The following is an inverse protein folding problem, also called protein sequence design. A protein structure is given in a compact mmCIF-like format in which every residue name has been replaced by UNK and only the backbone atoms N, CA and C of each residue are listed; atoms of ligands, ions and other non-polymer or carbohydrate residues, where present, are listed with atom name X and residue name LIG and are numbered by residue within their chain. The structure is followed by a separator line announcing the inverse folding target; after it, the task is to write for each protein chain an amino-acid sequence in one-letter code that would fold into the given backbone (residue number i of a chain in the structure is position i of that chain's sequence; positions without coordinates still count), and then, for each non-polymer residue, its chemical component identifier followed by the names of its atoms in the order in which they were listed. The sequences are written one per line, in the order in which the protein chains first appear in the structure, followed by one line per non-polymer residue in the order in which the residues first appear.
data_IF_580860696382
#
_entry.id   IF_580860696382
#
_cell.length_a   1.000
_cell.length_b   1.000
_cell.length_c   1.000
_cell.angle_alpha   90.00
_cell.angle_beta   90.00
_cell.angle_gamma   90.00
#
_symmetry.space_group_name_H-M   'P 1'
#
loop_
_entity.id
_entity.type
_entity.pdbx_description
1 polymer ?
#
# COMPACT_ATOMS: atom_id res chain seq x y z
N UNK A 1 85.13 12.52 6.73
CA UNK A 1 83.72 12.03 7.66
C UNK A 1 82.58 13.30 6.17
N UNK A 2 83.01 13.48 5.55
CA UNK A 2 82.04 14.55 4.43
C UNK A 2 81.43 13.45 2.89
N UNK A 3 82.53 12.70 2.97
CA UNK A 3 82.22 11.56 1.82
C UNK A 3 81.00 10.26 2.47
N UNK A 4 81.15 10.21 3.91
CA UNK A 4 80.28 9.25 4.35
C UNK A 4 78.32 9.41 4.39
N UNK A 5 78.34 11.47 4.66
CA UNK A 5 77.26 11.66 4.92
C UNK A 5 76.08 11.99 3.56
N UNK A 6 77.31 12.03 2.39
CA UNK A 6 76.15 12.01 0.77
C UNK A 6 76.10 11.00 0.84
N UNK A 7 76.61 9.98 1.06
CA UNK A 7 75.81 8.25 0.38
C UNK A 7 74.78 8.02 1.19
N UNK A 8 74.73 8.22 2.53
CA UNK A 8 74.05 7.88 3.86
C UNK A 8 72.24 8.74 2.97
N UNK A 9 73.17 9.93 2.75
CA UNK A 9 71.40 11.15 1.79
C UNK A 9 70.87 10.88 0.83
N UNK A 10 71.40 10.00 -0.37
CA UNK A 10 71.46 9.49 -1.38
C UNK A 10 70.52 8.01 -1.01
N UNK A 11 70.61 7.05 -0.45
CA UNK A 11 69.90 5.95 0.08
C UNK A 11 68.75 6.69 0.97
N UNK A 12 68.56 7.56 1.53
CA UNK A 12 67.46 8.17 2.10
C UNK A 12 66.26 7.90 0.94
N UNK A 13 66.68 8.62 0.16
CA UNK A 13 66.09 8.59 -0.98
C UNK A 13 65.51 7.95 -1.81
N UNK A 14 65.89 6.53 -1.88
CA UNK A 14 65.92 5.42 -2.85
C UNK A 14 64.44 4.58 -2.07
N UNK A 15 64.56 4.83 -0.57
CA UNK A 15 63.78 4.23 0.45
C UNK A 15 62.65 4.91 0.95
N UNK A 16 62.25 5.97 0.49
CA UNK A 16 61.25 6.44 0.75
C UNK A 16 59.99 6.00 -0.01
N UNK A 17 58.79 5.72 0.84
CA UNK A 17 57.70 5.20 0.02
C UNK A 17 57.19 6.30 -0.52
N UNK A 18 57.29 6.30 -2.02
CA UNK A 18 56.02 7.42 -2.48
C UNK A 18 54.88 7.54 -2.46
N UNK A 19 54.35 8.76 -2.07
CA UNK A 19 53.01 8.67 -1.20
C UNK A 19 52.10 7.51 -3.07
N UNK A 20 51.30 6.77 -2.43
CA UNK A 20 50.83 5.95 -3.79
C UNK A 20 49.70 6.96 -4.01
N UNK A 21 49.74 7.82 -4.87
CA UNK A 21 48.48 8.57 -5.38
C UNK A 21 47.28 7.72 -5.62
N UNK A 22 46.28 7.90 -4.83
CA UNK A 22 44.95 7.34 -5.01
C UNK A 22 44.50 7.87 -6.18
N UNK A 23 44.74 7.58 -7.50
CA UNK A 23 43.94 8.10 -8.22
C UNK A 23 42.23 8.48 -7.57
N UNK A 24 42.16 9.54 -8.12
CA UNK A 24 40.38 9.94 -7.56
C UNK A 24 39.12 8.90 -8.35
N UNK A 25 38.51 8.12 -7.46
CA UNK A 25 37.65 6.78 -7.57
C UNK A 25 36.21 7.38 -8.92
N UNK A 26 36.56 6.96 -9.94
CA UNK A 26 35.16 7.88 -11.20
C UNK A 26 33.65 7.13 -10.50
N UNK A 27 33.02 8.30 -10.48
CA UNK A 27 31.63 7.68 -10.03
C UNK A 27 30.81 7.23 -11.37
N UNK A 28 30.17 5.83 -11.20
CA UNK A 28 29.45 5.60 -12.59
C UNK A 28 27.68 5.66 -11.87
N UNK A 29 26.81 5.72 -12.55
CA UNK A 29 25.15 5.70 -11.74
C UNK A 29 24.72 5.10 -12.72
N UNK A 30 24.15 4.61 -12.00
CA UNK A 30 22.99 3.12 -13.08
C UNK A 30 21.33 3.71 -12.27
N UNK A 31 20.81 4.00 -13.22
CA UNK A 31 19.53 4.60 -12.42
C UNK A 31 18.46 5.13 -13.41
N UNK A 32 17.36 4.78 -14.33
CA UNK A 32 16.86 4.96 -15.13
C UNK A 32 15.18 5.94 -14.35
N UNK A 33 14.78 5.75 -15.90
CA UNK A 33 13.07 5.83 -15.14
C UNK A 33 12.20 5.46 -14.87
N UNK A 34 10.88 4.81 -14.73
CA UNK A 34 9.89 3.67 -14.48
C UNK A 34 9.53 2.99 -15.64
N UNK A 35 10.02 1.84 -15.82
CA UNK A 35 9.66 0.79 -16.98
C UNK A 35 8.79 -0.42 -16.85
N UNK A 36 8.43 -0.57 -15.25
CA UNK A 36 7.15 -1.81 -14.80
C UNK A 36 6.28 -0.68 -14.27
N UNK A 37 5.00 -0.81 -14.29
CA UNK A 37 4.09 -0.24 -13.62
C UNK A 37 3.72 -0.62 -11.76
N UNK A 38 3.27 -0.79 -11.09
CA UNK A 38 2.91 -1.23 -9.70
C UNK A 38 2.60 -1.88 -9.72
N UNK A 39 1.74 -3.16 -10.55
CA UNK A 39 1.60 -4.38 -10.68
C UNK A 39 2.88 -5.28 -10.89
N UNK A 40 4.00 -4.80 -11.26
CA UNK A 40 5.05 -5.06 -11.89
C UNK A 40 5.12 -5.56 -13.61
N UNK A 41 3.95 -5.35 -14.25
CA UNK A 41 4.18 -5.74 -15.39
C UNK A 41 4.74 -4.22 -16.44
N UNK A 42 5.33 -4.82 -17.65
CA UNK A 42 6.10 -3.54 -18.26
C UNK A 42 5.72 -2.79 -19.32
N UNK A 43 5.19 -1.51 -19.05
CA UNK A 43 4.73 -0.35 -19.95
C UNK A 43 5.41 -0.72 -21.29
N UNK A 44 6.55 -1.21 -21.74
CA UNK A 44 7.12 -1.46 -22.95
C UNK A 44 8.30 -2.03 -22.79
N UNK A 45 9.06 -2.55 -24.10
CA UNK A 45 10.06 -2.68 -23.86
C UNK A 45 11.34 -2.06 -24.20
N UNK A 46 11.66 -0.18 -23.86
CA UNK A 46 12.51 0.71 -23.76
C UNK A 46 13.51 0.08 -22.97
N UNK A 47 13.30 -0.51 -22.02
CA UNK A 47 14.47 -0.61 -21.13
C UNK A 47 15.18 -2.18 -21.74
N UNK A 48 14.65 -2.59 -22.50
CA UNK A 48 15.65 -3.87 -22.79
C UNK A 48 16.62 -3.23 -24.12
N UNK A 49 16.16 -2.04 -24.83
CA UNK A 49 17.33 -1.07 -25.47
C UNK A 49 18.17 -0.09 -25.07
N UNK A 50 17.82 0.26 -23.91
CA UNK A 50 18.93 0.69 -22.95
C UNK A 50 19.89 -0.47 -22.54
N UNK A 51 20.14 -1.34 -22.49
CA UNK A 51 20.61 -2.52 -21.36
C UNK A 51 21.71 -2.98 -22.72
N UNK A 52 21.17 -2.57 -24.19
CA UNK A 52 22.29 -3.13 -25.35
C UNK A 52 23.42 -2.02 -25.04
N UNK A 53 24.75 -3.19 -25.93
CA UNK A 53 25.69 -2.50 -25.54
C UNK A 53 25.87 -1.08 -26.22
N UNK A 54 25.09 -0.43 -27.20
CA UNK A 54 24.89 0.60 -28.34
C UNK A 54 24.07 1.48 -26.47
N UNK A 55 22.98 0.99 -26.10
CA UNK A 55 22.02 1.55 -25.05
C UNK A 55 22.88 2.61 -24.21
N UNK A 56 21.72 3.64 -23.56
CA UNK A 56 22.61 4.24 -22.35
C UNK A 56 23.29 3.31 -21.02
N UNK A 57 22.19 2.58 -20.81
CA UNK A 57 22.94 2.05 -19.30
C UNK A 57 23.93 0.96 -19.90
N UNK A 58 23.93 0.39 -20.87
CA UNK A 58 24.67 -0.38 -21.76
C UNK A 58 26.27 -0.21 -21.96
N UNK A 59 26.29 1.05 -22.39
CA UNK A 59 27.57 1.65 -22.33
C UNK A 59 28.51 2.30 -21.13
N UNK A 60 27.64 1.87 -19.99
CA UNK A 60 28.22 2.43 -18.84
C UNK A 60 28.59 1.24 -17.95
N UNK A 61 28.04 -0.17 -18.68
CA UNK A 61 28.41 -1.78 -18.17
C UNK A 61 29.58 -2.22 -19.02
N UNK A 62 29.12 -2.84 -20.40
CA UNK A 62 29.57 -2.74 -21.46
C UNK A 62 31.10 -2.37 -21.86
N UNK A 63 32.01 -2.19 -20.72
CA UNK A 63 33.06 -1.36 -20.80
C UNK A 63 34.37 -2.34 -20.00
N UNK A 64 35.65 -2.00 -20.49
CA UNK A 64 36.95 -2.70 -19.99
C UNK A 64 37.06 -2.72 -18.66
N UNK A 65 37.26 -3.94 -17.68
CA UNK A 65 37.45 -4.07 -16.09
C UNK A 65 38.27 -2.77 -15.69
N UNK A 66 38.02 -2.48 -14.51
CA UNK A 66 39.10 -1.53 -13.70
C UNK A 66 38.40 -1.44 -12.00
N UNK A 67 39.05 -1.17 -11.58
CA UNK A 67 39.09 -1.11 -10.13
C UNK A 67 38.97 0.58 -9.26
N UNK A 68 39.74 0.90 -10.20
CA UNK A 68 39.28 2.99 -10.04
C UNK A 68 37.74 3.24 -9.88
N UNK A 69 36.84 2.50 -9.84
CA UNK A 69 35.36 2.96 -9.81
C UNK A 69 34.14 3.15 -8.89
N UNK A 70 33.50 3.95 -8.60
CA UNK A 70 32.41 3.98 -7.00
C UNK A 70 31.13 3.68 -8.16
N UNK A 71 30.54 2.75 -8.20
CA UNK A 71 28.94 2.21 -8.77
C UNK A 71 27.64 2.69 -7.62
N UNK A 72 27.39 3.33 -8.26
CA UNK A 72 26.15 4.05 -7.28
C UNK A 72 24.80 3.93 -8.20
N UNK A 73 24.21 2.78 -7.26
CA UNK A 73 22.99 1.70 -8.87
C UNK A 73 21.75 2.43 -7.65
N UNK A 74 20.84 2.58 -8.48
CA UNK A 74 19.14 2.34 -8.07
C UNK A 74 19.00 0.47 -8.18
N UNK A 75 18.28 0.16 -6.87
CA UNK A 75 17.86 -0.96 -6.97
C UNK A 75 16.47 -1.32 -7.56
N UNK A 76 16.00 -0.64 -7.82
CA UNK A 76 14.74 -0.80 -8.30
C UNK A 76 14.39 -0.95 -10.45
N UNK A 77 15.60 -0.27 -10.24
CA UNK A 77 15.91 -0.37 -12.07
C UNK A 77 16.86 -1.95 -11.97
N UNK A 78 17.19 -2.58 -10.94
CA UNK A 78 18.11 -3.85 -11.11
C UNK A 78 17.15 -5.14 -11.21
N UNK A 79 15.96 -4.42 -10.00
CA UNK A 79 14.64 -5.52 -9.92
C UNK A 79 14.23 -5.70 -11.00
N UNK A 80 13.68 -4.53 -11.88
CA UNK A 80 13.54 -4.54 -13.24
C UNK A 80 14.55 -5.51 -13.97
N UNK A 81 15.32 -5.12 -14.39
CA UNK A 81 16.56 -6.26 -14.80
C UNK A 81 16.50 -7.57 -14.64
N UNK A 82 16.12 -7.87 -13.36
CA UNK A 82 16.52 -8.83 -12.79
C UNK A 82 14.59 -9.64 -13.18
N UNK A 83 14.13 -9.10 -13.22
CA UNK A 83 12.28 -9.50 -13.78
C UNK A 83 11.92 -9.60 -15.09
N UNK A 84 13.22 -9.14 -16.32
CA UNK A 84 13.12 -9.18 -17.60
C UNK A 84 14.21 -10.31 -17.74
N UNK A 85 14.90 -10.90 -16.96
CA UNK A 85 15.64 -12.18 -17.10
C UNK A 85 14.90 -13.69 -17.03
N UNK A 86 13.41 -13.56 -16.25
CA UNK A 86 12.47 -14.42 -16.27
C UNK A 86 11.66 -14.16 -17.62
N UNK A 87 10.52 -14.48 -17.29
CA UNK A 87 8.95 -14.66 -17.66
C UNK A 87 8.51 -13.40 -17.02
N UNK A 88 8.74 -12.49 -18.18
CA UNK A 88 7.92 -11.29 -18.19
C UNK A 88 7.07 -10.52 -19.27
N UNK A 89 6.12 -9.82 -18.90
CA UNK A 89 4.87 -9.43 -19.73
C UNK A 89 5.27 -7.77 -20.22
N UNK A 90 4.65 -7.70 -21.22
CA UNK A 90 4.64 -6.50 -21.46
C UNK A 90 2.78 -5.98 -21.00
N UNK A 91 3.14 -4.77 -21.03
CA UNK A 91 1.27 -4.40 -20.94
C UNK A 91 0.67 -3.52 -22.26
N UNK A 92 1.57 -3.75 -23.55
CA UNK A 92 0.88 -4.25 -24.90
C UNK A 92 1.51 -5.83 -24.97
N UNK A 93 -0.18 -6.06 -26.06
CA UNK A 93 0.32 -7.44 -26.05
C UNK A 93 1.21 -8.29 -26.95
N UNK A 94 2.89 -7.37 -27.08
CA UNK A 94 3.30 -7.82 -27.95
C UNK A 94 4.34 -8.32 -26.83
N UNK A 95 5.48 -9.25 -27.89
CA UNK A 95 6.36 -10.59 -27.57
C UNK A 95 7.16 -9.80 -27.31
N UNK A 96 7.82 -10.08 -26.12
CA UNK A 96 9.26 -9.25 -24.85
C UNK A 96 10.43 -9.96 -25.78
N UNK A 97 11.27 -9.03 -25.70
CA UNK A 97 12.49 -9.47 -26.68
C UNK A 97 13.37 -9.17 -25.41
N UNK A 98 13.43 -8.87 -24.66
CA UNK A 98 14.63 -8.38 -23.59
C UNK A 98 15.32 -9.78 -22.96
N UNK A 99 14.81 -10.60 -22.53
CA UNK A 99 15.28 -11.75 -21.82
C UNK A 99 16.82 -11.94 -21.85
N UNK A 100 17.33 -12.54 -22.69
CA UNK A 100 18.83 -12.42 -23.06
C UNK A 100 19.49 -11.44 -22.84
N UNK A 101 19.34 -10.18 -23.56
CA UNK A 101 19.85 -9.01 -22.99
C UNK A 101 19.50 -8.01 -21.84
N UNK A 102 19.07 -8.32 -21.25
CA UNK A 102 19.06 -8.32 -19.49
C UNK A 102 20.13 -9.06 -19.24
N UNK A 103 19.83 -10.34 -19.10
CA UNK A 103 21.18 -11.25 -18.69
C UNK A 103 22.28 -11.23 -19.42
N UNK A 104 22.39 -11.00 -20.48
CA UNK A 104 23.99 -10.89 -20.55
C UNK A 104 24.56 -9.46 -20.02
N UNK A 105 23.64 -8.36 -20.23
CA UNK A 105 23.94 -6.91 -19.36
C UNK A 105 24.42 -7.00 -17.41
N UNK A 106 23.10 -8.11 -17.04
CA UNK A 106 23.10 -8.28 -15.71
C UNK A 106 24.70 -9.20 -14.95
N UNK A 107 24.59 -10.11 -16.28
CA UNK A 107 26.10 -10.80 -16.15
C UNK A 107 27.54 -9.91 -15.96
N UNK A 108 27.34 -9.11 -17.22
CA UNK A 108 28.37 -8.10 -17.19
C UNK A 108 28.52 -7.29 -16.09
N UNK A 109 27.52 -6.67 -15.92
CA UNK A 109 26.81 -5.68 -14.47
C UNK A 109 28.01 -6.70 -13.12
N UNK A 110 28.10 -7.29 -13.02
CA UNK A 110 28.07 -8.45 -11.92
C UNK A 110 29.70 -7.91 -12.25
N UNK A 111 30.18 -8.37 -13.30
CA UNK A 111 31.55 -8.95 -13.98
C UNK A 111 32.84 -7.59 -13.85
N UNK A 112 32.24 -6.25 -14.07
CA UNK A 112 32.75 -4.79 -14.13
C UNK A 112 32.43 -4.20 -12.85
N UNK A 113 31.64 -4.71 -12.13
CA UNK A 113 31.16 -3.89 -10.51
C UNK A 113 32.22 -4.70 -9.30
N UNK A 114 32.66 -5.97 -9.90
CA UNK A 114 33.52 -6.86 -8.94
C UNK A 114 34.94 -6.41 -8.02
N UNK A 115 35.22 -5.84 -8.68
CA UNK A 115 36.30 -5.17 -7.84
C UNK A 115 36.32 -3.80 -7.49
N UNK A 116 35.07 -3.34 -7.29
CA UNK A 116 34.80 -1.93 -7.02
C UNK A 116 34.03 -1.84 -5.88
N UNK A 117 33.98 -0.64 -5.32
CA UNK A 117 33.02 0.01 -4.30
C UNK A 117 31.56 -0.02 -5.24
N UNK A 118 30.55 -0.90 -4.52
CA UNK A 118 28.99 -0.47 -5.03
C UNK A 118 28.26 0.19 -3.52
N UNK A 119 27.47 1.03 -4.37
CA UNK A 119 26.69 2.05 -2.86
C UNK A 119 25.49 1.64 -3.38
N UNK A 120 24.31 1.20 -2.86
CA UNK A 120 22.58 1.02 -3.10
C UNK A 120 21.93 2.92 -2.38
N UNK A 121 21.51 3.14 -3.73
CA UNK A 121 20.14 4.01 -3.08
C UNK A 121 19.34 3.45 -2.84
N UNK A 122 18.51 4.08 -2.26
CA UNK A 122 16.79 4.03 -1.74
C UNK A 122 15.94 3.56 -3.07
N UNK A 123 15.59 2.43 -2.99
CA UNK A 123 14.81 1.82 -3.69
C UNK A 123 14.02 2.96 -4.51
N UNK A 124 13.69 2.79 -5.80
CA UNK A 124 13.78 3.70 -6.55
C UNK A 124 14.05 5.40 -6.99
N UNK A 125 15.15 5.39 -6.22
CA UNK A 125 16.03 6.86 -6.82
C UNK A 125 15.59 8.08 -6.35
N UNK A 126 14.43 7.65 -4.77
CA UNK A 126 13.27 8.84 -4.55
C UNK A 126 14.06 10.33 -4.23
N UNK A 127 13.46 11.60 -4.46
CA UNK A 127 14.25 12.70 -3.61
C UNK A 127 14.27 12.57 -2.02
N UNK A 128 15.45 12.13 -1.75
CA UNK A 128 15.52 12.04 -0.60
C UNK A 128 14.77 13.04 0.45
N UNK A 129 14.94 14.24 0.23
CA UNK A 129 14.83 15.17 1.19
C UNK A 129 12.87 15.43 1.37
N UNK A 130 12.55 15.03 0.02
CA UNK A 130 10.77 15.42 -0.05
C UNK A 130 10.46 14.17 0.71
N UNK A 131 11.38 12.89 0.60
CA UNK A 131 10.61 11.41 0.92
C UNK A 131 11.07 11.44 2.69
N UNK A 132 12.00 12.34 2.81
CA UNK A 132 12.55 13.00 4.47
C UNK A 132 11.08 13.37 4.94
N UNK A 133 10.47 14.67 4.18
CA UNK A 133 9.69 15.28 4.61
C UNK A 133 8.45 14.64 4.71
N UNK A 134 7.66 13.63 3.78
CA UNK A 134 6.60 13.21 3.01
C UNK A 134 6.75 11.65 4.42
N UNK A 135 7.43 11.18 4.20
CA UNK A 135 7.92 9.28 4.89
C UNK A 135 8.99 9.07 5.20
N UNK A 136 9.34 9.92 6.53
CA UNK A 136 10.67 9.63 7.40
C UNK A 136 10.77 7.90 7.20
N UNK A 137 9.60 7.33 7.69
CA UNK A 137 9.78 5.54 8.16
C UNK A 137 9.74 4.87 7.05
N UNK A 138 9.29 5.34 5.47
CA UNK A 138 9.23 4.50 4.38
C UNK A 138 10.93 4.66 4.03
N UNK A 139 11.43 5.97 4.37
CA UNK A 139 12.53 6.17 3.53
C UNK A 139 13.87 5.64 4.07
N UNK A 140 13.44 5.22 5.67
CA UNK A 140 14.28 3.84 5.70
C UNK A 140 14.24 2.43 5.19
N UNK A 141 12.84 2.32 5.33
CA UNK A 141 12.46 0.82 4.64
C UNK A 141 13.39 1.19 3.39
N UNK A 142 12.88 1.90 2.42
CA UNK A 142 13.17 1.90 0.90
C UNK A 142 14.57 1.65 0.76
N UNK A 143 15.94 2.68 1.93
CA UNK A 143 17.08 2.18 1.83
C UNK A 143 17.32 0.17 1.95
N UNK A 144 16.52 0.23 3.35
CA UNK A 144 16.74 -1.24 3.80
C UNK A 144 16.87 -2.81 2.88
N UNK A 145 15.51 -2.32 2.28
CA UNK A 145 15.03 -3.16 1.25
C UNK A 145 16.28 -2.84 -0.27
N UNK A 146 16.07 -1.49 -0.57
CA UNK A 146 17.03 -1.49 -1.91
C UNK A 146 18.49 -1.63 -1.45
N UNK A 147 18.69 -2.15 -0.73
CA UNK A 147 20.43 -2.85 0.27
C UNK A 147 20.57 -3.78 -0.49
N UNK A 148 19.12 -4.59 0.80
CA UNK A 148 18.91 -5.92 0.73
C UNK A 148 18.86 -6.85 -1.11
N UNK A 149 18.15 -6.23 -1.79
CA UNK A 149 17.38 -6.01 -2.89
C UNK A 149 19.25 -6.59 -4.38
N UNK A 150 19.81 -5.17 -3.87
CA UNK A 150 20.40 -5.15 -4.58
C UNK A 150 21.56 -6.11 -4.57
N UNK A 151 22.08 -7.03 -3.13
CA UNK A 151 23.11 -7.81 -2.63
C UNK A 151 22.23 -8.73 -3.14
N UNK A 152 21.25 -9.22 -3.30
CA UNK A 152 20.88 -10.42 -3.89
C UNK A 152 21.17 -10.50 -5.17
N UNK A 153 20.70 -9.04 -6.01
CA UNK A 153 20.70 -9.30 -7.42
C UNK A 153 22.25 -9.68 -7.80
N UNK A 154 23.52 -9.12 -7.37
CA UNK A 154 25.00 -8.90 -7.43
C UNK A 154 25.58 -10.24 -7.25
N UNK A 155 24.62 -10.78 -6.02
CA UNK A 155 25.33 -11.93 -4.78
C UNK A 155 26.55 -11.63 -4.46
N UNK A 156 26.93 -10.68 -3.88
CA UNK A 156 27.48 -9.44 -2.70
C UNK A 156 27.08 -8.60 -1.87
N UNK A 157 28.06 -8.49 -0.66
CA UNK A 157 27.88 -7.30 -0.19
C UNK A 157 28.19 -5.90 -0.77
N UNK A 158 27.15 -5.01 -0.40
CA UNK A 158 26.95 -3.25 -0.88
C UNK A 158 27.00 -2.31 0.28
N UNK A 159 27.47 -1.09 0.04
CA UNK A 159 27.05 -0.58 0.82
C UNK A 159 26.02 -0.01 0.72
N UNK A 160 25.37 1.09 1.97
CA UNK A 160 23.86 2.05 1.60
C UNK A 160 24.00 2.68 2.96
N UNK A 161 23.97 4.23 1.89
CA UNK A 161 24.86 5.73 2.69
C UNK A 161 23.05 6.31 2.91
N UNK A 162 22.45 6.28 3.65
CA UNK A 162 21.00 7.38 3.60
C UNK A 162 21.86 9.12 3.74
N UNK A 163 23.07 8.89 4.73
CA UNK A 163 23.61 10.25 4.57
C UNK A 163 24.70 10.58 3.71
N UNK A 164 24.82 9.54 3.05
CA UNK A 164 26.14 9.85 1.91
C UNK A 164 25.78 10.58 0.72
N UNK A 165 24.55 11.59 0.38
CA UNK A 165 24.09 12.65 -0.51
C UNK A 165 24.47 11.79 -1.71
N UNK A 166 24.09 10.43 -2.13
CA UNK A 166 24.70 9.90 -3.08
C UNK A 166 23.37 10.07 -4.42
N UNK A 167 22.05 10.20 -3.96
CA UNK A 167 21.17 10.53 -4.88
C UNK A 167 20.69 12.08 -5.14
N UNK A 168 20.53 12.06 -6.21
CA UNK A 168 21.06 13.55 -6.70
C UNK A 168 19.01 13.82 -7.78
N UNK A 169 19.01 15.20 -7.72
CA UNK A 169 17.77 16.01 -7.97
C UNK A 169 16.33 16.11 -7.67
N UNK A 170 15.81 16.83 -7.60
CA UNK A 170 14.36 16.91 -6.98
C UNK A 170 13.46 16.30 -7.80
N UNK A 171 12.39 15.91 -6.71
CA UNK A 171 10.76 15.52 -7.49
C UNK A 171 10.10 16.78 -7.77
N UNK A 172 9.36 16.48 -9.27
CA UNK A 172 8.75 17.72 -9.22
C UNK A 172 6.87 18.01 -9.21
N UNK A 173 6.88 16.65 -8.24
CA UNK A 173 5.32 16.28 -7.69
C UNK A 173 4.90 17.64 -6.97
N UNK A 174 3.68 17.82 -7.67
CA UNK A 174 3.03 19.12 -7.50
C UNK A 174 2.17 18.89 -5.76
N UNK A 175 1.26 19.62 -5.28
CA UNK A 175 0.71 19.72 -3.81
C UNK A 175 -0.44 18.50 -3.84
N UNK A 176 -0.99 18.26 -5.07
CA UNK A 176 -2.37 17.46 -5.00
C UNK A 176 -1.78 15.70 -5.41
N UNK A 177 -0.46 15.95 -6.14
CA UNK A 177 0.31 14.30 -6.38
C UNK A 177 1.06 14.28 -4.84
N UNK A 178 1.25 14.98 -4.25
CA UNK A 178 2.17 14.64 -3.12
C UNK A 178 0.83 14.36 -2.25
N UNK A 179 -0.36 14.97 -2.28
CA UNK A 179 -1.10 14.65 -0.94
C UNK A 179 -1.69 13.01 -1.16
N UNK A 180 -1.64 13.00 -2.81
CA UNK A 180 -1.70 11.74 -3.62
C UNK A 180 -1.14 10.22 -2.87
N UNK A 181 0.22 10.45 -3.13
CA UNK A 181 1.26 10.01 -2.75
C UNK A 181 1.14 9.67 -1.25
N UNK A 182 0.77 10.67 -0.28
CA UNK A 182 1.13 10.23 1.09
C UNK A 182 0.11 9.47 1.38
N UNK A 183 -1.32 10.10 0.84
CA UNK A 183 -2.49 8.85 1.04
C UNK A 183 -2.19 7.44 0.68
N UNK A 184 -2.14 7.12 -0.40
CA UNK A 184 -1.65 5.61 -0.80
C UNK A 184 -0.83 4.95 0.02
N UNK A 185 0.76 5.80 0.81
CA UNK A 185 1.43 5.46 1.85
C UNK A 185 0.69 5.00 3.09
N UNK A 186 -0.29 5.65 3.07
CA UNK A 186 -0.73 5.92 4.63
C UNK A 186 -1.60 4.40 4.48
N UNK A 187 -2.30 4.28 3.48
CA UNK A 187 -3.38 3.10 3.20
C UNK A 187 -2.37 1.33 3.26
N UNK A 188 -1.24 1.42 2.38
CA UNK A 188 -0.90 0.71 2.25
C UNK A 188 -0.26 0.17 3.87
N UNK A 189 0.11 1.19 4.29
CA UNK A 189 1.17 1.11 5.83
C UNK A 189 -0.36 0.34 7.06
N UNK A 190 -1.29 0.88 7.35
CA UNK A 190 -2.31 0.24 7.98
C UNK A 190 -2.76 -0.98 7.40
N UNK A 191 -2.59 -1.13 6.23
CA UNK A 191 -3.06 -2.30 5.52
C UNK A 191 -2.07 -3.50 6.41
N UNK A 192 -0.64 -3.12 6.03
CA UNK A 192 0.22 -4.12 6.83
C UNK A 192 1.21 -4.41 8.10
N UNK A 193 -0.52 -3.65 8.75
CA UNK A 193 0.17 -3.88 10.02
C UNK A 193 -0.92 -5.54 10.22
N UNK A 194 -2.34 -5.55 9.96
CA UNK A 194 -2.32 -7.06 9.95
C UNK A 194 -2.17 -8.26 8.54
N UNK A 195 -1.95 -7.32 7.57
CA UNK A 195 -1.11 -8.46 6.55
C UNK A 195 -0.05 -8.43 6.13
N UNK A 196 0.85 -9.80 6.45
CA UNK A 196 2.19 -9.90 6.12
C UNK A 196 2.25 -10.10 4.75
N UNK A 197 2.23 -9.72 3.85
CA UNK A 197 2.40 -10.43 2.43
C UNK A 197 3.57 -9.33 1.60
N UNK A 198 4.38 -10.45 0.96
CA UNK A 198 5.23 -9.94 0.20
C UNK A 198 4.70 -9.15 -0.78
N UNK A 199 4.03 -9.57 -1.60
CA UNK A 199 3.31 -8.45 -2.63
C UNK A 199 3.07 -6.58 -2.02
N UNK A 200 2.16 -6.82 -0.69
CA UNK A 200 2.13 -5.84 -0.33
C UNK A 200 3.40 -5.14 0.44
N UNK A 201 4.36 -5.57 0.65
CA UNK A 201 5.91 -4.80 1.02
C UNK A 201 6.23 -4.69 -0.23
N UNK A 202 6.38 -5.06 -1.74
CA UNK A 202 6.78 -4.62 -2.86
C UNK A 202 5.96 -3.65 -3.44
N UNK A 203 4.95 -3.63 -3.10
CA UNK A 203 4.05 -2.36 -3.55
C UNK A 203 4.07 -0.97 -2.98
N UNK A 204 4.53 -1.23 -1.42
CA UNK A 204 4.86 -0.59 -0.55
C UNK A 204 6.51 0.42 -1.16
N UNK A 205 7.05 -0.65 -0.98
CA UNK A 205 9.01 0.18 -1.72
C UNK A 205 8.38 0.77 -3.45
N UNK A 206 7.78 0.11 -4.37
CA UNK A 206 7.70 1.14 -5.41
C UNK A 206 7.17 1.99 -5.09
N UNK A 207 6.69 2.58 -4.55
CA UNK A 207 5.74 3.71 -3.98
C UNK A 207 6.63 4.99 -4.16
N UNK A 208 8.40 4.36 -4.16
CA UNK A 208 9.10 5.46 -3.44
C UNK A 208 9.37 5.95 -5.05
N UNK A 209 9.11 4.96 -6.15
CA UNK A 209 9.30 5.52 -7.87
C UNK A 209 8.71 6.56 -7.91
N UNK A 210 7.60 7.15 -7.22
CA UNK A 210 6.70 8.06 -7.59
C UNK A 210 7.75 9.39 -6.63
N UNK A 211 8.41 9.76 -6.22
CA UNK A 211 9.13 10.13 -5.93
C UNK A 211 10.56 10.39 -6.43
N UNK A 212 10.65 9.96 -7.44
CA UNK A 212 12.05 10.37 -8.37
C UNK A 212 11.95 11.54 -9.11
N UNK A 213 13.27 11.94 -8.88
CA UNK A 213 13.40 13.60 -9.72
C UNK A 213 13.48 12.99 -11.54
N UNK A 214 14.02 11.94 -11.62
CA UNK A 214 13.89 11.21 -13.29
C UNK A 214 13.01 10.70 -14.15
N UNK A 215 11.39 11.26 -13.33
CA UNK A 215 10.09 11.04 -13.82
C UNK A 215 9.50 12.64 -14.16
N UNK A 216 9.30 12.40 -15.83
CA UNK A 216 9.17 13.61 -16.73
C UNK A 216 7.62 13.73 -16.48
N UNK A 217 6.84 14.59 -17.11
CA UNK A 217 5.89 15.35 -16.37
C UNK A 217 4.35 13.99 -17.12
N UNK A 218 4.41 12.94 -18.09
CA UNK A 218 3.70 12.74 -18.58
C UNK A 218 3.77 10.80 -17.53
N UNK A 219 4.56 10.07 -17.74
CA UNK A 219 5.57 9.34 -16.43
C UNK A 219 5.04 9.94 -15.18
N UNK A 220 5.38 10.68 -14.54
CA UNK A 220 4.50 10.92 -12.91
C UNK A 220 2.61 11.07 -13.52
N UNK A 221 1.97 11.55 -14.43
CA UNK A 221 1.11 11.33 -14.17
C UNK A 221 0.24 10.05 -14.53
N UNK A 222 0.95 9.31 -15.22
CA UNK A 222 0.41 7.42 -15.40
C UNK A 222 1.07 6.98 -14.18
N UNK A 223 1.96 6.72 -13.88
CA UNK A 223 2.52 6.50 -12.56
C UNK A 223 1.77 6.62 -11.26
N UNK A 224 1.40 7.91 -11.18
CA UNK A 224 0.19 7.99 -10.21
C UNK A 224 -0.80 7.18 -10.15
N UNK A 225 -1.74 7.50 -11.47
CA UNK A 225 -2.61 6.85 -11.94
C UNK A 225 -2.63 5.45 -11.25
N UNK A 226 -1.08 4.67 -11.89
CA UNK A 226 -1.46 3.07 -11.93
C UNK A 226 -1.34 2.87 -10.63
N UNK A 227 -0.29 3.51 -9.94
CA UNK A 227 -0.28 3.49 -8.34
C UNK A 227 -1.32 3.41 -7.37
N UNK A 228 -2.36 4.31 -7.98
CA UNK A 228 -3.64 4.44 -7.25
C UNK A 228 -4.62 3.44 -7.40
N UNK A 229 -4.45 2.72 -8.24
CA UNK A 229 -5.48 1.58 -9.07
C UNK A 229 -4.80 0.16 -8.36
N UNK A 230 -3.58 0.34 -8.14
CA UNK A 230 -3.24 -0.93 -7.88
C UNK A 230 -2.97 -0.76 -6.13
N UNK A 231 -3.23 0.31 -5.21
CA UNK A 231 -3.05 -0.05 -4.03
C UNK A 231 -4.87 0.13 -3.84
N UNK A 232 -5.35 0.76 -4.37
CA UNK A 232 -6.87 0.45 -4.17
C UNK A 232 -7.10 -0.67 -5.03
N UNK A 233 -6.96 -2.07 -5.71
CA UNK A 233 -7.08 -3.15 -5.59
C UNK A 233 -6.37 -4.12 -4.42
N UNK A 234 -5.36 -3.69 -3.90
CA UNK A 234 -5.04 -4.38 -2.34
C UNK A 234 -5.88 -4.32 -1.07
N UNK A 235 -6.15 -2.67 -1.53
CA UNK A 235 -7.68 -2.11 -0.12
C UNK A 235 -8.90 -2.88 -0.49
N UNK A 236 -9.43 -3.61 -1.65
CA UNK A 236 -10.68 -4.16 -1.49
C UNK A 236 -10.18 -5.73 -0.98
N UNK A 237 -9.06 -6.54 -0.77
CA UNK A 237 -9.08 -7.76 -0.67
C UNK A 237 -9.30 -7.98 0.92
N UNK A 238 -9.27 -6.69 1.83
CA UNK A 238 -9.76 -7.03 2.88
C UNK A 238 -10.72 -6.13 2.95
N UNK A 239 -11.66 -6.97 3.70
CA UNK A 239 -13.43 -5.61 3.17
C UNK A 239 -14.01 -6.36 3.82
N UNK A 240 -15.20 -5.69 4.59
CA UNK A 240 -16.65 -6.34 5.18
C UNK A 240 -17.80 -5.67 3.97
N UNK A 241 -18.12 -6.64 3.37
CA UNK A 241 -19.46 -6.74 2.36
C UNK A 241 -20.56 -5.54 2.53
N UNK A 242 -20.62 -4.43 2.26
CA UNK A 242 -21.90 -3.06 2.41
C UNK A 242 -23.32 -3.94 2.45
N UNK A 243 -23.87 -3.42 3.39
CA UNK A 243 -25.29 -4.19 3.61
C UNK A 243 -26.45 -3.61 3.55
N UNK A 244 -27.74 -3.61 3.30
CA UNK A 244 -29.19 -2.98 3.58
C UNK A 244 -29.56 -4.03 4.15
N UNK A 245 -30.37 -3.82 5.57
CA UNK A 245 -31.43 -4.37 6.10
C UNK A 245 -32.51 -3.74 6.72
N UNK A 246 -33.91 -4.48 6.93
CA UNK A 246 -34.81 -4.29 6.90
C UNK A 246 -35.31 -4.76 8.38
N UNK A 247 -35.71 -4.08 9.43
CA UNK A 247 -35.55 -4.74 10.73
C UNK A 247 -36.86 -4.15 11.30
N UNK A 248 -37.75 -5.53 11.25
CA UNK A 248 -39.29 -5.46 11.71
C UNK A 248 -39.42 -6.20 13.19
N UNK A 249 -38.05 -6.40 14.18
CA UNK A 249 -38.47 -7.02 15.25
C UNK A 249 -37.59 -5.78 16.11
N UNK A 250 -37.50 -5.89 17.36
CA UNK A 250 -37.30 -5.27 18.59
C UNK A 250 -34.94 -6.02 18.50
N UNK A 251 -35.45 -7.04 18.42
CA UNK A 251 -34.15 -7.69 18.10
C UNK A 251 -33.86 -8.60 16.84
N UNK A 252 -32.79 -8.15 16.37
CA UNK A 252 -32.78 -8.95 15.06
C UNK A 252 -31.42 -9.23 15.02
N UNK A 253 -30.49 -10.80 14.24
CA UNK A 253 -29.35 -11.06 13.74
C UNK A 253 -29.04 -10.74 12.43
N UNK A 254 -27.96 -9.89 12.31
CA UNK A 254 -27.97 -9.54 10.68
C UNK A 254 -26.60 -10.48 10.51
N UNK A 255 -26.81 -11.20 9.42
CA UNK A 255 -25.49 -11.97 8.81
C UNK A 255 -24.73 -10.49 7.93
N UNK A 256 -23.39 -10.41 8.33
CA UNK A 256 -22.44 -9.64 8.03
C UNK A 256 -21.27 -10.28 7.51
N UNK A 257 -20.65 -10.28 6.06
CA UNK A 257 -19.71 -11.16 5.72
C UNK A 257 -18.46 -10.12 5.28
N UNK A 258 -17.31 -10.59 6.12
CA UNK A 258 -15.70 -10.21 6.09
C UNK A 258 -15.09 -11.40 4.99
N UNK A 259 -14.16 -10.46 4.34
CA UNK A 259 -13.43 -10.99 3.06
C UNK A 259 -12.03 -10.63 3.15
N UNK A 260 -11.23 -11.63 3.53
CA UNK A 260 -10.16 -11.83 3.24
C UNK A 260 -9.53 -12.20 1.94
N UNK A 261 -9.15 -11.74 1.02
CA UNK A 261 -8.51 -12.41 -0.23
C UNK A 261 -6.88 -12.12 -0.29
N UNK A 262 -6.17 -12.17 1.02
CA UNK A 262 -5.04 -12.54 0.88
C UNK A 262 -4.46 -13.93 1.29
N UNK A 263 -3.44 -14.16 0.51
CA UNK A 263 -2.88 -15.58 1.10
C UNK A 263 -2.10 -16.23 2.40
N UNK A 264 -2.39 -14.70 3.12
CA UNK A 264 -1.87 -15.09 4.44
C UNK A 264 -3.49 -14.99 5.67
N UNK A 265 -3.32 -15.58 6.81
CA UNK A 265 -4.74 -15.86 7.81
C UNK A 265 -4.39 -14.22 8.27
N UNK A 266 -5.40 -13.19 8.22
CA UNK A 266 -5.78 -11.80 9.00
C UNK A 266 -6.58 -11.78 10.33
N UNK A 267 -6.08 -11.04 11.36
CA UNK A 267 -7.29 -11.19 12.55
C UNK A 267 -7.07 -9.69 12.92
N UNK A 268 -8.30 -9.15 12.80
CA UNK A 268 -8.83 -7.58 13.14
C UNK A 268 -9.40 -7.80 14.02
N UNK A 269 -10.45 -6.77 15.08
CA UNK A 269 -11.39 -5.88 15.45
C UNK A 269 -12.30 -5.19 14.25
N UNK A 270 -13.78 -5.03 14.78
CA UNK A 270 -14.66 -4.51 13.60
C UNK A 270 -15.51 -3.66 14.70
N UNK A 271 -15.03 -2.58 14.80
CA UNK A 271 -15.84 -1.66 15.74
C UNK A 271 -17.08 -1.26 14.74
N UNK A 272 -18.62 -1.16 15.42
CA UNK A 272 -20.08 -0.73 14.60
C UNK A 272 -19.99 0.34 15.44
N UNK A 273 -20.19 1.65 14.62
CA UNK A 273 -20.94 2.80 14.83
C UNK A 273 -21.95 2.97 14.15
N UNK A 274 -23.21 3.20 15.07
CA UNK A 274 -24.29 3.67 14.46
C UNK A 274 -24.63 5.24 14.72
N UNK A 275 -24.72 6.02 13.29
CA UNK A 275 -25.04 7.24 12.76
C UNK A 275 -25.88 7.74 13.96
N UNK A 276 -27.23 7.04 14.62
CA UNK A 276 -27.50 7.40 15.70
C UNK A 276 -28.32 6.47 16.45
N UNK A 277 -29.21 7.19 17.50
CA UNK A 277 -28.99 6.06 19.08
C UNK A 277 -30.58 5.08 18.61
N UNK A 278 -31.20 5.38 17.60
CA UNK A 278 -32.02 3.90 16.82
C UNK A 278 -31.93 2.59 17.13
N UNK A 279 -30.43 2.23 16.53
CA UNK A 279 -30.20 1.29 16.75
C UNK A 279 -28.98 1.14 17.40
N UNK A 280 -28.94 0.14 18.52
CA UNK A 280 -27.73 -0.34 18.95
C UNK A 280 -26.82 -1.61 18.31
N UNK A 281 -25.72 -1.94 18.23
CA UNK A 281 -25.06 -3.01 17.65
C UNK A 281 -24.02 -3.27 18.09
N UNK A 282 -23.62 -4.47 18.23
CA UNK A 282 -22.00 -4.90 19.29
C UNK A 282 -21.20 -4.23 18.01
N UNK A 283 -20.00 -5.03 18.66
CA UNK A 283 -18.48 -4.58 17.46
C UNK A 283 -18.27 -6.00 17.95
N UNK A 284 -16.99 -6.41 17.06
CA UNK A 284 -16.16 -7.87 16.93
C UNK A 284 -15.00 -7.37 17.76
N UNK A 285 -14.61 -8.61 18.50
CA UNK A 285 -13.12 -8.44 18.60
C UNK A 285 -12.37 -9.87 18.37
N UNK A 286 -11.27 -9.60 18.00
CA UNK A 286 -10.38 -10.97 17.54
C UNK A 286 -10.66 -11.70 16.29
N UNK A 287 -11.38 -11.11 15.61
CA UNK A 287 -12.04 -12.08 14.59
C UNK A 287 -10.69 -12.61 13.65
N UNK A 288 -10.33 -13.75 13.27
CA UNK A 288 -8.95 -14.28 12.42
C UNK A 288 -10.31 -14.71 11.07
N UNK A 289 -9.46 -14.44 10.30
CA UNK A 289 -10.06 -14.76 8.88
C UNK A 289 -8.49 -15.40 8.10
N UNK A 290 -9.16 -16.96 7.68
CA UNK A 290 -8.25 -16.99 7.21
C UNK A 290 -7.66 -17.08 5.83
N UNK A 291 -6.28 -17.40 5.10
CA UNK A 291 -6.15 -17.08 3.49
C UNK A 291 -7.22 -17.18 2.66
N UNK A 292 -7.31 -16.79 2.03
CA UNK A 292 -8.17 -16.72 0.65
C UNK A 292 -9.73 -16.98 1.23
N UNK A 293 -10.93 -16.51 1.90
CA UNK A 293 -11.63 -16.76 2.92
C UNK A 293 -12.16 -16.28 3.00
N UNK A 294 -14.04 -16.41 3.30
CA UNK A 294 -15.05 -15.04 3.75
C UNK A 294 -15.47 -15.61 4.97
N UNK A 295 -15.42 -14.98 5.92
CA UNK A 295 -16.66 -15.36 7.11
C UNK A 295 -17.62 -14.56 7.37
N UNK A 296 -18.61 -15.16 7.37
CA UNK A 296 -20.15 -14.73 8.10
C UNK A 296 -20.19 -14.25 9.44
N UNK A 297 -20.53 -13.20 9.73
CA UNK A 297 -20.29 -12.60 11.46
C UNK A 297 -22.05 -12.62 11.63
N UNK A 298 -22.56 -12.62 12.88
CA UNK A 298 -23.99 -12.72 13.20
C UNK A 298 -23.64 -11.38 13.97
N UNK A 299 -24.49 -10.66 13.67
CA UNK A 299 -24.41 -8.77 14.54
C UNK A 299 -25.63 -8.51 15.06
N UNK A 300 -25.59 -8.80 16.23
CA UNK A 300 -27.01 -8.16 17.00
C UNK A 300 -27.15 -6.97 16.85
N UNK A 301 -28.55 -6.54 16.40
CA UNK A 301 -29.20 -5.40 16.38
C UNK A 301 -30.12 -5.31 17.08
N UNK A 302 -30.29 -4.18 17.88
CA UNK A 302 -31.41 -3.81 18.86
C UNK A 302 -32.18 -2.71 18.51
N UNK A 303 -33.41 -2.37 17.96
CA UNK A 303 -34.14 -1.60 17.51
C UNK A 303 -34.69 -0.61 18.94
N UNK A 304 -34.45 0.39 19.14
CA UNK A 304 -34.62 1.58 20.25
C UNK A 304 -35.80 2.39 19.52
N UNK A 305 -36.23 2.92 18.45
CA UNK A 305 -37.25 3.46 17.86
C UNK A 305 -37.13 3.22 16.09
N UNK A 306 -38.60 3.56 15.54
CA UNK A 306 -38.51 3.15 13.87
C UNK A 306 -37.94 4.44 13.20
N UNK A 307 -37.26 4.51 12.13
CA UNK A 307 -37.07 4.95 11.54
C UNK A 307 -35.57 4.25 10.53
N UNK A 308 -34.53 5.26 9.66
CA UNK A 308 -33.49 4.97 9.01
C UNK A 308 -32.25 5.46 9.75
N UNK A 309 -31.19 4.42 9.69
CA UNK A 309 -29.87 4.25 10.80
C UNK A 309 -28.83 3.89 9.49
N UNK A 310 -27.50 4.36 9.71
CA UNK A 310 -26.09 3.85 8.88
C UNK A 310 -25.41 3.45 9.81
N UNK A 311 -24.86 2.40 10.36
CA UNK A 311 -23.65 1.59 11.02
C UNK A 311 -22.69 1.85 9.88
N UNK A 312 -21.52 2.29 10.17
CA UNK A 312 -20.52 2.25 9.57
C UNK A 312 -19.27 1.37 10.48
N UNK A 313 -19.02 0.09 9.62
CA UNK A 313 -18.46 -1.26 9.82
C UNK A 313 -16.72 -0.62 9.78
N UNK A 314 -15.80 -0.57 10.74
CA UNK A 314 -14.21 -0.04 10.67
C UNK A 314 -13.76 -1.24 11.12
N UNK A 315 -12.70 -1.93 10.29
CA UNK A 315 -12.07 -2.58 10.53
C UNK A 315 -11.07 -2.11 11.86
N UNK A 316 -10.13 -2.50 12.56
CA UNK A 316 -9.28 -2.07 13.25
C UNK A 316 -8.23 -3.27 13.75
N UNK A 317 -6.84 -2.66 14.16
CA UNK A 317 -5.74 -3.68 14.34
C UNK A 317 -6.03 -3.91 15.67
N UNK A 318 -5.13 -4.59 16.60
CA UNK A 318 -5.32 -5.44 17.97
C UNK A 318 -5.07 -3.81 19.03
N UNK A 319 -4.82 -2.92 18.69
CA UNK A 319 -4.29 -1.52 19.07
C UNK A 319 -5.60 -0.17 18.62
N UNK A 320 -6.76 -0.57 17.71
CA UNK A 320 -7.56 0.50 17.52
C UNK A 320 -7.41 0.90 16.35
N UNK A 321 -6.16 1.28 15.48
CA UNK A 321 -6.25 1.90 14.52
C UNK A 321 -6.33 1.40 13.32
N UNK A 322 -7.42 2.18 12.29
CA UNK A 322 -7.62 1.64 11.02
C UNK A 322 -6.93 0.62 10.03
N UNK A 323 -7.17 -0.06 9.47
CA UNK A 323 -6.64 -1.12 8.80
C UNK A 323 -7.19 -1.16 7.47
N UNK A 324 -8.32 -0.94 7.11
CA UNK A 324 -9.40 -0.83 6.17
C UNK A 324 -10.16 -0.11 5.94
N UNK A 325 -10.51 0.86 4.73
CA UNK A 325 -11.89 1.55 4.71
C UNK A 325 -13.12 1.14 5.12
N UNK A 326 -14.31 1.67 6.09
CA UNK A 326 -15.23 1.46 6.75
C UNK A 326 -16.25 0.94 5.40
N UNK A 327 -16.67 -0.01 6.10
CA UNK A 327 -18.26 -0.65 5.23
C UNK A 327 -19.39 0.15 5.59
N UNK A 328 -20.37 -0.09 4.76
CA UNK A 328 -21.48 0.97 5.32
C UNK A 328 -22.75 -0.07 5.37
N UNK A 329 -23.41 -0.39 6.45
CA UNK A 329 -24.76 -1.14 6.44
C UNK A 329 -25.82 0.01 6.61
N UNK A 330 -26.58 -0.07 5.79
CA UNK A 330 -27.66 0.87 6.01
C UNK A 330 -29.10 0.30 6.43
N UNK A 331 -29.17 0.17 7.57
CA UNK A 331 -30.74 0.00 8.41
C UNK A 331 -31.91 0.40 8.82
N UNK A 332 -32.66 0.00 8.12
CA UNK A 332 -34.20 0.52 8.21
C UNK A 332 -34.94 -0.18 9.01
N UNK A 333 -35.78 0.52 10.04
CA UNK A 333 -36.62 0.10 11.12
C UNK A 333 -37.56 0.46 11.14
N UNK A 334 -38.98 -0.73 11.32
CA UNK A 334 -39.91 -0.59 10.94
C UNK A 334 -40.95 -0.95 12.82
N UNK A 335 -39.99 -1.18 13.70
CA UNK A 335 -40.95 -1.85 14.92
C UNK A 335 -41.68 -0.91 15.29
N UNK A 336 -42.95 -1.50 15.76
CA UNK A 336 -44.38 -1.15 16.49
C UNK A 336 -43.90 -1.27 17.45
N UNK A 337 -44.05 -0.56 18.75
CA UNK A 337 -43.56 -0.82 20.02
C UNK A 337 -45.34 -1.58 20.26
N UNK A 338 -45.32 -2.94 21.16
CA UNK A 338 -46.18 -3.58 21.35
C UNK A 338 -46.67 -3.20 22.54
N UNK A 339 -46.87 -2.07 23.17
CA UNK A 339 -47.57 -1.91 24.16
C UNK A 339 -48.39 -0.47 23.10
N UNK A 340 -47.62 -0.06 21.88
CA UNK A 340 -48.59 0.96 21.44
C UNK A 340 -50.01 -0.11 20.95
N UNK A 341 -49.47 -1.29 20.14
CA UNK A 341 -50.69 -1.60 19.66
C UNK A 341 -51.34 -2.19 20.35
N UNK A 342 -51.24 -2.48 21.85
CA UNK A 342 -52.21 -3.02 22.99
C UNK A 342 -53.08 -1.68 23.57
N UNK A 343 -52.71 -0.47 23.43
CA UNK A 343 -53.24 0.63 24.00
C UNK A 343 -54.50 0.98 23.01
N UNK A 344 -54.32 1.02 21.65
CA UNK A 344 -54.76 1.30 20.37
C UNK A 344 -55.93 0.28 20.04
N UNK A 345 -55.42 -0.88 20.25
CA UNK A 345 -56.29 -1.81 20.56
C UNK A 345 -57.67 -2.27 21.71
N UNK A 346 -57.07 -2.01 22.76
CA UNK A 346 -57.84 -1.88 23.84
C UNK A 346 -58.68 -0.11 23.76
N UNK A 347 -58.34 0.51 23.42
CA UNK A 347 -58.90 2.05 23.30
C UNK A 347 -59.77 1.68 21.95
N UNK A 348 -59.90 0.95 21.19
CA UNK A 348 -60.30 0.55 19.94
C UNK A 348 -62.22 -0.11 20.01
N UNK A 349 -61.32 -1.16 21.17
CA UNK A 349 -62.60 -2.24 22.21
C UNK A 349 -63.68 -1.13 22.87
N UNK A 350 -62.57 -0.28 23.67
CA UNK A 350 -63.22 0.43 24.56
C UNK A 350 -64.25 1.67 23.48
N UNK A 351 -64.22 2.19 22.40
CA UNK A 351 -64.90 2.82 21.45
C UNK A 351 -66.30 2.19 21.01
N UNK A 352 -65.88 0.82 21.06
CA UNK A 352 -66.90 -0.01 20.19
C UNK A 352 -67.49 -0.25 21.13
N UNK A 353 -67.30 -0.40 22.72
CA UNK A 353 -68.40 -1.08 23.70
C UNK A 353 -68.92 0.35 24.09
N UNK A 354 -68.91 1.70 23.77
CA UNK A 354 -69.47 2.80 24.03
C UNK A 354 -70.33 3.32 22.71
N UNK A 355 -69.81 2.79 21.80
CA UNK A 355 -70.81 2.69 20.60
C UNK A 355 -72.10 2.18 20.85
N UNK A 356 -71.26 1.10 21.12
CA UNK A 356 -73.08 -0.50 21.50
C UNK A 356 -74.43 -0.02 22.51
N UNK A 357 -73.82 0.86 23.55
CA UNK A 357 -74.14 1.14 24.79
C UNK A 357 -74.85 2.52 24.51
N UNK A 358 -74.06 3.27 23.60
CA UNK A 358 -75.06 4.58 22.98
C UNK A 358 -76.16 4.33 22.23
N UNK A 359 -76.02 3.05 21.42
CA UNK A 359 -76.86 2.19 20.44
C UNK A 359 -78.31 2.21 21.70
N UNK A 360 -77.91 0.85 22.19
CA UNK A 360 -78.92 0.61 22.98
C UNK A 360 -79.50 1.50 24.29
N UNK A 361 -79.04 2.20 24.79
CA UNK A 361 -79.43 3.55 25.05
C UNK A 361 -80.52 4.52 24.43
N UNK A 362 -80.14 4.61 23.33
CA UNK A 362 -81.26 5.59 22.14
C UNK A 362 -82.36 4.84 22.02
N UNK A 363 -82.47 3.53 21.59
CA UNK A 363 -83.15 2.09 21.32
C UNK A 363 -83.95 2.49 22.51
N UNK A 364 -83.87 2.38 23.97
CA UNK A 364 -84.36 1.76 25.05
C UNK A 364 -85.61 3.75 25.00
N UNK A 365 -84.73 4.79 24.95
CA UNK A 365 -85.53 5.97 25.20
C UNK A 365 -86.26 6.35 24.17
N UNK A 366 -86.16 5.72 22.75
CA UNK A 366 -87.41 5.33 21.56
C UNK A 366 -88.51 5.03 22.33
N UNK A 367 -88.21 3.87 23.17
CA UNK A 367 -89.97 2.90 23.54
C UNK A 367 -90.41 3.90 24.67
N UNK A 368 -90.16 4.75 25.23
CA UNK A 368 -90.35 5.59 26.42
C UNK A 368 -91.24 6.48 25.88
N UNK A 369 -91.60 6.95 24.80
CA UNK A 369 -92.49 7.82 24.27
C UNK A 369 -94.05 7.34 23.38
N UNK A 370 -94.07 5.81 23.65
CA UNK A 370 -95.21 4.87 23.49
C UNK A 370 -96.02 4.33 24.22
N UNK A 371 -96.35 5.06 25.62
CA UNK A 371 -97.26 4.85 26.43
C UNK A 371 -98.07 6.08 26.86
#
# INVERSE_FOLDING_TARGET
MKKLISISLLCFFIAAPLPMATADASIVRITSTIHQNFTGEFRNDELSQELTPSGKLGQLVFVPLSSSKIWIIDPALIDEVVAMTGDYTLATEATPIGKDIASSWLTQLKKVSAANDVVALAYGNPDVAMAKDLAPSELRMYYAYGKSALEMALSRMVRSEPNGKWSKGRSKLDPLQRKAYGQARKDLTRLSKVVASPELMQLRVRLARLLSPGLDADGRAYSLYNARTAVDAQLHRLRINPGKYQLTTEKTVLPVTVVNDFPVEVTVNINMLAMNTRIIVDSFSEITLAANSKRQLELNAFVIAPGQTIVFAQMTDSLGSDVAPPAVLALNATVIDPRLTWFTTGAAILLLLAAITQSVRRVRRGRHNEI
#
